data_IF_790405961919
#
_entry.id   IF_790405961919
#
_cell.length_a   1.000
_cell.length_b   1.000
_cell.length_c   1.000
_cell.angle_alpha   90.00
_cell.angle_beta   90.00
_cell.angle_gamma   90.00
#
_symmetry.space_group_name_H-M   'P 1'
#
loop_
_entity.id
_entity.type
_entity.pdbx_description
1 polymer ?
#
# COMPACT_ATOMS: atom_id res chain seq x y z
N UNK A 1 2.93 0.49 5.00
CA UNK A 1 3.54 1.74 3.94
C UNK A 1 4.64 2.26 4.26
N UNK A 2 4.74 2.85 5.91
CA UNK A 2 5.53 3.56 6.09
C UNK A 2 7.58 3.26 5.55
N UNK A 3 7.64 2.11 6.22
CA UNK A 3 8.99 0.89 5.84
C UNK A 3 9.60 0.68 4.41
N UNK A 4 8.15 0.81 3.73
CA UNK A 4 8.93 0.50 2.59
C UNK A 4 9.02 1.80 1.64
N UNK A 5 8.10 2.73 1.68
CA UNK A 5 8.68 3.77 1.32
C UNK A 5 10.08 4.56 1.84
N UNK A 6 10.43 4.37 3.13
CA UNK A 6 12.10 4.26 3.59
C UNK A 6 12.93 3.92 2.51
N UNK A 7 12.81 2.13 2.43
CA UNK A 7 13.52 1.20 1.46
C UNK A 7 13.40 1.57 0.08
N UNK A 8 12.61 2.14 -0.50
CA UNK A 8 12.51 2.55 -1.98
C UNK A 8 13.23 3.80 -2.06
N UNK A 9 13.39 4.88 -1.30
CA UNK A 9 13.98 6.08 -0.99
C UNK A 9 15.56 5.87 -0.72
N UNK A 10 15.65 4.91 0.19
CA UNK A 10 17.38 4.39 -0.15
C UNK A 10 17.75 3.82 -1.35
N UNK A 11 16.96 2.76 -1.67
CA UNK A 11 17.23 2.08 -3.14
C UNK A 11 17.29 3.38 -4.41
N UNK A 12 16.40 4.10 -4.51
CA UNK A 12 16.45 5.35 -5.83
C UNK A 12 17.81 6.01 -4.75
N UNK A 13 18.31 6.32 -3.39
CA UNK A 13 19.35 7.22 -3.51
C UNK A 13 20.91 6.33 -3.83
N UNK A 14 20.69 5.20 -3.79
CA UNK A 14 21.55 4.47 -3.79
C UNK A 14 22.10 4.35 -5.53
N UNK A 15 21.30 4.92 -6.22
CA UNK A 15 21.32 4.84 -8.21
C UNK A 15 22.45 5.73 -8.35
N UNK A 16 22.58 6.63 -7.50
CA UNK A 16 23.81 7.47 -8.23
C UNK A 16 25.11 6.77 -7.67
N UNK A 17 25.54 6.05 -6.51
CA UNK A 17 26.12 4.95 -6.56
C UNK A 17 26.39 4.16 -7.52
N UNK A 18 25.87 3.11 -7.69
CA UNK A 18 25.40 2.62 -8.85
C UNK A 18 26.05 2.79 -9.82
N UNK A 19 25.93 3.98 -10.53
CA UNK A 19 25.69 4.90 -11.63
C UNK A 19 27.36 5.02 -11.53
N UNK A 20 28.11 5.46 -10.44
CA UNK A 20 29.90 5.57 -10.37
C UNK A 20 30.18 4.30 -10.95
N UNK A 21 30.04 3.78 -9.92
CA UNK A 21 30.18 2.06 -10.20
C UNK A 21 30.47 1.57 -11.72
N UNK A 22 29.44 1.80 -12.44
CA UNK A 22 29.33 1.21 -13.86
C UNK A 22 30.29 2.15 -15.05
N UNK A 23 30.33 3.30 -14.60
CA UNK A 23 30.94 4.72 -15.04
C UNK A 23 32.60 4.23 -14.87
N UNK A 24 32.73 3.45 -14.01
CA UNK A 24 34.27 2.91 -13.58
C UNK A 24 34.68 2.02 -14.16
N UNK A 25 33.66 1.46 -14.25
CA UNK A 25 33.68 -0.51 -14.81
C UNK A 25 33.82 -0.02 -16.49
N UNK A 26 33.02 0.87 -17.30
CA UNK A 26 33.35 1.32 -18.31
C UNK A 26 34.94 1.85 -18.84
N UNK A 27 35.53 2.63 -18.09
CA UNK A 27 36.62 3.17 -18.19
C UNK A 27 37.41 2.17 -17.94
N UNK A 28 37.47 1.13 -16.71
CA UNK A 28 38.57 0.06 -16.95
C UNK A 28 38.29 -0.86 -17.74
N UNK A 29 37.03 -1.61 -18.44
CA UNK A 29 36.93 -1.98 -19.71
C UNK A 29 37.58 -1.46 -20.76
N UNK A 30 37.84 -0.45 -20.83
CA UNK A 30 38.48 0.50 -22.44
C UNK A 30 40.09 0.37 -22.17
N UNK A 31 40.23 0.65 -20.97
CA UNK A 31 42.59 0.59 -20.55
C UNK A 31 42.42 -0.94 -20.37
N UNK A 32 41.85 -2.15 -20.04
CA UNK A 32 42.87 -3.26 -19.85
C UNK A 32 42.78 -3.82 -21.26
N UNK A 33 43.50 -4.37 -21.60
CA UNK A 33 44.33 -5.06 -22.74
C UNK A 33 43.70 -6.61 -22.46
N UNK A 34 43.82 -7.34 -21.36
CA UNK A 34 43.21 -8.50 -20.91
C UNK A 34 41.77 -9.36 -20.13
N UNK A 35 41.72 -7.81 -19.35
CA UNK A 35 40.60 -7.99 -18.14
C UNK A 35 39.01 -7.65 -18.62
N UNK A 36 39.50 -6.99 -20.03
CA UNK A 36 37.79 -5.95 -20.47
C UNK A 36 36.67 -6.93 -20.21
N UNK A 37 36.45 -8.13 -20.61
CA UNK A 37 35.59 -8.60 -21.02
C UNK A 37 34.59 -9.22 -19.28
N UNK A 38 35.94 -9.65 -18.36
CA UNK A 38 35.39 -10.03 -17.21
C UNK A 38 34.60 -8.60 -16.40
N UNK A 39 35.37 -7.84 -16.52
CA UNK A 39 34.36 -6.37 -15.96
C UNK A 39 33.23 -5.90 -16.84
N UNK A 40 32.97 -6.52 -18.32
CA UNK A 40 31.81 -5.97 -19.04
C UNK A 40 30.89 -6.89 -18.20
N UNK A 41 31.01 -8.52 -18.29
CA UNK A 41 30.18 -8.73 -17.47
C UNK A 41 29.66 -8.71 -16.09
N UNK A 42 30.61 -8.40 -15.33
CA UNK A 42 30.62 -7.99 -14.29
C UNK A 42 29.55 -6.26 -14.02
N UNK A 43 29.79 -5.34 -14.78
CA UNK A 43 28.81 -4.42 -14.94
C UNK A 43 27.43 -4.86 -15.09
N UNK A 44 27.23 -5.64 -16.64
CA UNK A 44 26.23 -6.07 -17.10
C UNK A 44 25.84 -7.02 -15.75
N UNK A 45 26.00 -7.81 -15.14
CA UNK A 45 25.44 -8.60 -14.49
C UNK A 45 24.82 -7.42 -12.80
N UNK A 46 26.29 -6.27 -12.60
CA UNK A 46 25.59 -5.54 -11.58
C UNK A 46 24.08 -4.45 -12.33
N UNK A 47 24.62 -4.13 -13.36
CA UNK A 47 23.07 -3.21 -14.10
C UNK A 47 21.75 -4.27 -13.68
N UNK A 48 21.71 -5.67 -14.20
CA UNK A 48 20.50 -6.57 -14.41
C UNK A 48 20.00 -6.80 -12.70
N UNK A 49 20.86 -7.06 -11.86
CA UNK A 49 20.49 -7.70 -10.33
C UNK A 49 19.85 -5.93 -9.80
N UNK A 50 20.48 -4.90 -10.17
CA UNK A 50 19.70 -3.44 -9.22
C UNK A 50 18.15 -3.31 -10.35
N UNK A 51 17.93 -3.51 -11.33
CA UNK A 51 16.89 -3.40 -12.16
C UNK A 51 15.87 -4.72 -11.60
N UNK A 52 16.51 -6.11 -10.97
CA UNK A 52 15.63 -6.63 -10.57
C UNK A 52 15.10 -6.19 -9.23
N UNK A 53 15.84 -5.69 -8.52
CA UNK A 53 15.73 -5.16 -7.10
C UNK A 53 14.38 -4.07 -7.45
N UNK A 54 14.90 -2.75 -8.17
CA UNK A 54 13.95 -1.98 -8.37
C UNK A 54 12.20 -2.62 -8.83
N UNK A 55 12.37 -3.72 -9.67
CA UNK A 55 11.07 -4.40 -10.15
C UNK A 55 10.24 -4.97 -8.83
N UNK A 56 11.19 -5.65 -7.98
CA UNK A 56 10.85 -6.27 -6.73
C UNK A 56 10.19 -5.28 -5.43
N UNK A 57 10.88 -3.99 -5.54
CA UNK A 57 10.32 -3.20 -4.43
C UNK A 57 8.74 -2.25 -5.58
N UNK A 58 8.75 -2.02 -6.77
CA UNK A 58 7.97 -1.66 -7.38
C UNK A 58 6.38 -2.90 -7.08
N UNK A 59 7.16 -4.09 -6.99
CA UNK A 59 5.38 -5.19 -7.10
C UNK A 59 5.26 -5.32 -5.50
N UNK A 60 6.15 -4.89 -4.89
CA UNK A 60 6.28 -4.84 -3.15
C UNK A 60 5.11 -3.73 -3.07
N UNK A 61 5.29 -2.50 -3.54
CA UNK A 61 4.48 -1.42 -3.32
C UNK A 61 2.85 -1.67 -3.77
N UNK A 62 2.83 -2.39 -4.98
CA UNK A 62 1.62 -2.90 -5.45
C UNK A 62 0.42 -3.41 -4.38
N UNK A 63 1.53 -4.75 -4.12
CA UNK A 63 1.06 -5.83 -2.66
C UNK A 63 0.44 -4.79 -1.44
N UNK A 64 1.35 -4.51 -1.12
CA UNK A 64 1.04 -3.17 0.03
C UNK A 64 -0.21 -2.59 -0.12
N UNK A 65 -0.18 -1.49 -1.34
CA UNK A 65 -1.29 -1.02 -1.52
C UNK A 65 -2.62 -1.79 -1.62
N UNK A 66 -2.40 -2.97 -2.27
CA UNK A 66 -3.93 -3.63 -2.26
C UNK A 66 -4.04 -4.45 -1.43
N UNK A 67 -3.11 -5.11 -0.29
CA UNK A 67 -3.23 -5.17 1.11
C UNK A 67 -4.17 -3.81 2.14
N UNK A 68 -3.78 -2.61 1.89
CA UNK A 68 -3.89 -1.69 2.90
C UNK A 68 -5.72 -1.22 2.20
N UNK A 69 -5.74 -1.24 1.28
CA UNK A 69 -6.88 -1.20 0.62
C UNK A 69 -8.04 -2.23 0.91
N UNK A 70 -7.76 -3.84 1.13
CA UNK A 70 -8.43 -4.38 1.37
C UNK A 70 -8.69 -4.48 3.01
N UNK A 71 -8.39 -3.80 3.98
CA UNK A 71 -7.99 -3.76 5.18
C UNK A 71 -9.21 -2.96 5.72
N UNK A 72 -8.72 -1.61 5.01
CA UNK A 72 -10.09 -0.55 4.92
C UNK A 72 -11.47 -0.90 4.49
N UNK A 73 -11.69 -1.82 3.37
CA UNK A 73 -12.80 -2.44 2.99
C UNK A 73 -13.48 -3.30 4.12
N UNK A 74 -12.46 -3.80 4.60
CA UNK A 74 -13.07 -4.46 6.30
C UNK A 74 -13.75 -4.05 7.03
N UNK A 75 -12.69 -3.01 7.47
CA UNK A 75 -13.25 -2.00 8.32
C UNK A 75 -14.36 -1.44 8.10
N UNK A 76 -14.94 -0.65 7.03
CA UNK A 76 -15.81 -0.38 6.32
C UNK A 76 -16.89 -0.90 6.45
N UNK A 77 -16.71 -2.28 6.44
CA UNK A 77 -17.89 -3.83 6.32
C UNK A 77 -18.14 -3.80 7.37
N UNK A 78 -17.46 -3.69 8.79
CA UNK A 78 -17.54 -4.10 9.70
C UNK A 78 -18.43 -2.84 10.54
N UNK A 79 -18.11 -1.61 10.37
CA UNK A 79 -18.65 -0.31 10.62
C UNK A 79 -20.17 -0.28 9.93
N UNK A 80 -20.68 -0.46 8.74
CA UNK A 80 -21.69 -0.84 8.37
C UNK A 80 -22.75 -1.69 9.26
N UNK A 81 -22.09 -3.19 8.94
CA UNK A 81 -22.36 -4.29 10.14
C UNK A 81 -23.03 -4.00 11.64
N UNK A 82 -21.79 -3.09 12.31
CA UNK A 82 -22.58 -2.47 13.62
C UNK A 82 -23.26 -1.66 13.53
N UNK A 83 -23.30 -0.61 12.35
CA UNK A 83 -24.60 0.68 11.82
C UNK A 83 -26.36 -0.18 12.04
N UNK A 84 -25.73 -1.04 11.10
CA UNK A 84 -27.37 -1.85 10.41
C UNK A 84 -27.35 -2.63 11.90
N UNK A 85 -26.94 -3.23 12.41
CA UNK A 85 -27.10 -4.21 14.03
C UNK A 85 -28.11 -2.77 14.84
N UNK A 86 -27.62 -1.71 14.93
CA UNK A 86 -27.49 -0.67 15.89
C UNK A 86 -29.33 -0.39 15.37
N UNK A 87 -29.39 0.30 14.44
CA UNK A 87 -30.80 0.74 13.64
C UNK A 87 -31.90 -0.43 13.34
N UNK A 88 -31.33 -1.79 13.36
CA UNK A 88 -32.39 -2.72 13.29
C UNK A 88 -32.98 -3.04 14.83
N UNK A 89 -31.95 -2.75 15.93
CA UNK A 89 -32.51 -2.94 17.35
C UNK A 89 -33.50 -1.89 17.69
N UNK A 90 -33.39 -0.93 16.85
CA UNK A 90 -34.16 0.27 16.90
C UNK A 90 -35.69 0.50 16.30
N UNK A 91 -35.47 -0.22 15.14
CA UNK A 91 -36.76 -0.41 14.54
C UNK A 91 -37.61 -1.31 14.51
N UNK A 92 -36.81 -2.74 15.36
CA UNK A 92 -37.51 -3.81 15.93
C UNK A 92 -38.36 -3.95 17.26
N UNK A 93 -38.20 -2.86 17.99
CA UNK A 93 -39.36 -2.69 18.92
C UNK A 93 -40.63 -2.45 18.80
N UNK A 94 -41.74 -3.38 19.66
CA UNK A 94 -42.94 -3.74 19.51
C UNK A 94 -43.47 -2.60 20.42
N UNK A 95 -42.87 -1.19 20.61
CA UNK A 95 -43.20 -0.26 21.45
C UNK A 95 -44.16 0.65 20.36
N UNK A 96 -45.44 0.60 20.34
CA UNK A 96 -46.50 1.62 19.23
C UNK A 96 -46.38 3.21 20.56
N UNK A 97 -46.00 3.02 21.51
CA UNK A 97 -46.45 4.32 22.27
C UNK A 97 -47.73 3.75 23.27
N UNK A 98 -47.66 4.38 24.44
CA UNK A 98 -49.10 4.00 25.10
C UNK A 98 -50.14 5.50 25.14
N UNK A 99 -49.97 6.31 24.82
CA UNK A 99 -50.74 7.80 24.35
C UNK A 99 -50.19 8.35 23.26
N UNK A 100 -50.52 9.64 22.63
CA UNK A 100 -50.72 10.24 21.73
C UNK A 100 -49.06 11.13 21.83
N UNK A 101 -48.75 11.19 22.73
CA UNK A 101 -47.58 12.19 22.98
C UNK A 101 -46.16 10.86 23.15
N UNK A 102 -46.36 9.90 23.67
CA UNK A 102 -45.76 8.67 23.25
C UNK A 102 -45.17 8.14 22.09
N UNK A 103 -46.66 7.80 21.26
CA UNK A 103 -46.52 7.87 19.62
C UNK A 103 -45.93 8.99 18.97
N UNK A 104 -46.28 10.09 19.07
CA UNK A 104 -45.64 11.17 18.29
C UNK A 104 -44.30 11.41 18.37
N UNK A 105 -43.46 11.38 19.80
CA UNK A 105 -41.82 11.39 19.70
C UNK A 105 -41.19 9.72 19.51
N UNK A 106 -42.24 8.84 19.45
CA UNK A 106 -41.80 8.00 18.14
C UNK A 106 -41.71 8.30 17.24
N UNK A 107 -42.32 8.49 16.62
CA UNK A 107 -42.43 8.91 15.11
C UNK A 107 -41.58 10.11 14.97
N UNK A 108 -41.09 11.09 15.52
CA UNK A 108 -40.17 11.82 15.64
C UNK A 108 -39.00 11.44 15.62
N UNK A 109 -38.65 10.72 16.57
CA UNK A 109 -37.20 9.63 16.76
C UNK A 109 -36.95 9.20 15.39
N UNK A 110 -38.30 8.35 14.89
CA UNK A 110 -38.15 7.45 13.37
C UNK A 110 -37.72 7.94 12.82
N UNK A 111 -38.08 9.74 12.22
CA UNK A 111 -37.55 10.73 11.39
C UNK A 111 -36.53 11.20 11.45
N UNK A 112 -35.87 11.13 12.72
CA UNK A 112 -34.53 11.51 12.38
C UNK A 112 -33.21 10.32 12.46
N UNK A 113 -33.87 8.95 12.29
CA UNK A 113 -32.92 8.00 12.23
C UNK A 113 -32.58 7.83 10.52
#
# INVERSE_FOLDING_TARGET
MQKHKELQAEVNAHRKHLNRVLEKGRSLEKSSQYDGEEVQQRNTHLATEWEELEAACDKRAIHLNRAITREQILLDCAELETRLSETLALVSTDEYGKNDLATQSLIKQHQVL
#
